data_IF_248746367974
#
_entry.id   IF_248746367974
#
_cell.length_a   1.000
_cell.length_b   1.000
_cell.length_c   1.000
_cell.angle_alpha   90.00
_cell.angle_beta   90.00
_cell.angle_gamma   90.00
#
_symmetry.space_group_name_H-M   'P 1'
#
loop_
_entity.id
_entity.type
_entity.pdbx_description
1 polymer ?
#
# COMPACT_ATOMS: atom_id res chain seq x y z
N UNK A 1 -2.83 4.23 -24.04
CA UNK A 1 -2.49 4.58 -22.23
C UNK A 1 -4.18 4.44 -21.90
N UNK A 2 -4.08 3.87 -20.48
CA UNK A 2 -5.17 3.51 -20.06
C UNK A 2 -5.67 4.80 -19.16
N UNK A 3 -7.10 4.84 -19.48
CA UNK A 3 -8.01 6.35 -18.53
C UNK A 3 -7.82 5.85 -16.98
N UNK A 4 -7.43 6.39 -16.00
CA UNK A 4 -7.37 6.09 -14.99
C UNK A 4 -8.60 6.85 -14.15
N UNK A 5 -9.76 6.61 -13.85
CA UNK A 5 -10.89 6.73 -13.35
C UNK A 5 -10.91 6.74 -11.73
N UNK A 6 -10.43 5.77 -11.01
CA UNK A 6 -10.60 6.09 -9.84
C UNK A 6 -9.12 6.76 -9.18
N UNK A 7 -9.22 7.19 -7.77
CA UNK A 7 -8.48 7.95 -7.11
C UNK A 7 -7.40 6.88 -6.72
N UNK A 8 -6.11 7.09 -6.85
CA UNK A 8 -4.98 5.83 -6.15
C UNK A 8 -4.39 6.69 -5.34
N UNK A 9 -4.02 6.03 -3.68
CA UNK A 9 -3.81 6.11 -2.52
C UNK A 9 -2.54 5.52 -1.88
N UNK A 10 -1.51 6.02 -1.92
CA UNK A 10 -0.61 4.59 -1.18
C UNK A 10 -0.90 4.88 0.06
N UNK A 11 -1.09 4.27 0.62
CA UNK A 11 -1.15 4.06 2.39
C UNK A 11 0.40 3.73 2.52
N UNK A 12 0.53 4.09 3.98
CA UNK A 12 1.44 3.70 4.65
C UNK A 12 0.90 2.71 5.50
N UNK A 13 1.99 1.62 6.22
CA UNK A 13 1.33 0.20 6.56
C UNK A 13 0.73 0.93 8.11
N UNK A 14 0.06 0.54 8.26
CA UNK A 14 -1.16 0.38 9.59
C UNK A 14 -2.34 1.70 9.45
N UNK A 15 -2.26 2.15 8.25
CA UNK A 15 -3.34 2.91 8.02
C UNK A 15 -4.98 2.38 7.49
N UNK A 16 -4.79 0.73 7.50
CA UNK A 16 -5.91 0.24 7.25
C UNK A 16 -6.53 -0.59 5.93
N UNK A 17 -5.91 -0.45 4.96
CA UNK A 17 -5.99 -0.49 3.66
C UNK A 17 -6.92 -1.78 3.41
N UNK A 18 -6.61 -2.87 4.46
CA UNK A 18 -7.80 -4.25 4.29
C UNK A 18 -8.77 -3.77 4.38
N UNK A 19 -8.69 -3.38 5.47
CA UNK A 19 -10.16 -3.13 6.28
C UNK A 19 -11.04 -2.13 5.77
N UNK A 20 -11.01 -1.05 4.74
CA UNK A 20 -11.07 -0.57 4.36
C UNK A 20 -12.17 -1.01 2.91
N UNK A 21 -11.18 -2.19 2.18
CA UNK A 21 -11.89 -2.75 1.28
C UNK A 21 -12.80 -3.54 1.59
N UNK A 22 -13.08 -4.21 3.03
CA UNK A 22 -14.11 -4.83 3.57
C UNK A 22 -15.18 -3.95 3.51
N UNK A 23 -15.35 -2.90 3.58
CA UNK A 23 -16.66 -2.02 3.52
C UNK A 23 -17.35 -1.58 2.38
N UNK A 24 -16.64 -1.33 1.78
CA UNK A 24 -17.04 -1.25 -0.26
C UNK A 24 -17.10 -2.10 -0.98
N UNK A 25 -17.51 -2.16 -2.16
CA UNK A 25 -17.15 -2.58 -3.53
C UNK A 25 -16.50 -1.48 -4.04
N UNK A 26 -16.69 0.14 -3.46
CA UNK A 26 -15.99 0.88 -4.51
C UNK A 26 -14.62 1.13 -3.95
N UNK A 27 -14.08 -0.04 -3.37
CA UNK A 27 -12.42 0.27 -2.83
C UNK A 27 -11.62 -0.87 -3.34
N UNK A 28 -10.83 -0.68 -3.57
CA UNK A 28 -10.01 -2.06 -4.03
C UNK A 28 -8.73 -1.67 -2.87
N UNK A 29 -8.08 -2.79 -2.04
CA UNK A 29 -6.84 -2.97 -1.77
C UNK A 29 -5.68 -3.91 -2.43
N UNK A 30 -4.94 -3.09 -3.16
CA UNK A 30 -3.69 -3.60 -4.18
C UNK A 30 -2.21 -4.20 -3.26
N UNK A 31 -2.44 -5.51 -3.01
CA UNK A 31 -1.75 -6.15 -1.92
C UNK A 31 -0.11 -6.14 -2.93
N UNK A 32 1.11 -5.43 -2.43
CA UNK A 32 2.32 -6.13 -3.20
C UNK A 32 2.91 -7.49 -2.57
N UNK A 33 2.67 -7.75 -1.90
CA UNK A 33 3.18 -8.93 -1.27
C UNK A 33 3.61 -10.01 -2.16
N UNK A 34 1.69 -10.74 -2.71
CA UNK A 34 1.85 -11.84 -4.01
C UNK A 34 2.95 -11.22 -5.08
N UNK A 35 2.52 -10.21 -5.42
CA UNK A 35 3.91 -9.98 -6.43
C UNK A 35 5.01 -9.77 -6.66
N UNK A 36 5.37 -9.17 -5.32
CA UNK A 36 6.84 -9.42 -5.10
C UNK A 36 7.56 -11.32 -4.71
N UNK A 37 6.64 -11.98 -3.82
CA UNK A 37 6.59 -13.21 -3.35
C UNK A 37 5.68 -14.11 -3.91
N UNK A 38 5.74 -14.54 -5.28
CA UNK A 38 4.63 -15.22 -5.78
C UNK A 38 4.37 -16.88 -5.25
N UNK A 39 3.16 -17.56 -5.20
CA UNK A 39 3.21 -18.48 -4.68
C UNK A 39 3.85 -19.66 -5.40
N UNK A 40 4.72 -20.48 -5.02
CA UNK A 40 4.82 -21.47 -5.53
C UNK A 40 4.18 -22.33 -5.73
N UNK A 41 3.32 -22.40 -7.00
CA UNK A 41 2.37 -23.43 -7.16
C UNK A 41 2.61 -24.66 -8.12
N UNK A 42 3.81 -24.86 -8.31
CA UNK A 42 4.60 -26.41 -8.50
C UNK A 42 4.71 -27.13 -7.50
N UNK A 43 4.94 -26.47 -6.45
CA UNK A 43 4.97 -27.57 -5.14
C UNK A 43 3.98 -27.40 -4.55
N UNK A 44 2.57 -26.55 -4.77
CA UNK A 44 1.35 -26.27 -3.55
C UNK A 44 0.87 -27.15 -2.69
N UNK A 45 1.27 -28.59 -3.50
CA UNK A 45 0.50 -29.94 -2.73
C UNK A 45 2.06 -30.71 -1.99
N UNK A 46 3.15 -29.96 -2.20
CA UNK A 46 4.13 -30.72 -1.39
C UNK A 46 4.74 -29.59 -0.53
N UNK A 47 4.31 -29.07 0.83
CA UNK A 47 4.98 -28.19 1.30
C UNK A 47 6.39 -28.20 1.34
N UNK A 48 7.06 -29.27 1.96
CA UNK A 48 8.51 -29.38 2.48
C UNK A 48 9.42 -28.82 1.11
N UNK A 49 8.81 -28.89 0.01
CA UNK A 49 9.73 -28.00 -1.65
C UNK A 49 9.03 -26.85 -1.69
N UNK A 50 8.16 -26.31 -1.22
CA UNK A 50 7.79 -24.97 -1.37
C UNK A 50 9.15 -24.01 -0.96
N UNK A 51 9.21 -23.07 -1.82
CA UNK A 51 10.56 -21.81 -1.51
C UNK A 51 9.79 -20.67 -1.81
N UNK A 52 10.64 -19.93 -1.07
CA UNK A 52 9.82 -17.97 -1.13
C UNK A 52 11.44 -17.92 -2.26
N UNK A 53 10.58 -17.47 -3.41
CA UNK A 53 11.27 -16.92 -4.27
C UNK A 53 10.48 -15.03 -4.59
N UNK A 54 11.38 -14.44 -5.10
CA UNK A 54 11.42 -12.87 -5.50
C UNK A 54 11.11 -13.26 -6.84
N UNK A 55 10.26 -12.00 -7.09
CA UNK A 55 10.09 -11.87 -8.57
C UNK A 55 10.80 -10.31 -8.58
N UNK A 56 11.84 -10.24 -9.25
CA UNK A 56 12.68 -8.86 -9.69
C UNK A 56 11.78 -7.58 -10.63
N UNK A 57 10.90 -8.35 -11.04
CA UNK A 57 10.08 -7.60 -12.03
C UNK A 57 8.84 -7.42 -11.06
N UNK A 58 8.90 -7.38 -10.31
CA UNK A 58 7.00 -7.24 -9.44
C UNK A 58 6.55 -6.19 -9.31
N UNK A 59 7.97 -4.98 -9.37
CA UNK A 59 6.77 -3.26 -9.38
C UNK A 59 6.14 -3.21 -10.77
N UNK A 60 7.19 -3.73 -11.93
CA UNK A 60 5.86 -3.24 -13.20
C UNK A 60 4.90 -4.45 -12.84
N UNK A 61 4.47 -5.38 -12.41
CA UNK A 61 3.66 -6.51 -12.67
C UNK A 61 2.60 -5.91 -12.03
N UNK A 62 3.10 -5.20 -10.36
CA UNK A 62 2.45 -4.32 -9.60
C UNK A 62 1.46 -3.07 -9.95
N UNK A 63 2.14 -2.48 -11.05
CA UNK A 63 1.83 -1.16 -11.12
C UNK A 63 0.48 -1.47 -12.36
N UNK A 64 1.17 -2.77 -13.45
CA UNK A 64 0.39 -3.11 -14.44
C UNK A 64 -1.25 -3.42 -13.65
N UNK A 65 -1.41 -4.08 -12.53
CA UNK A 65 -2.19 -4.42 -11.85
C UNK A 65 -3.30 -3.08 -10.87
N UNK A 66 -2.44 -2.54 -10.71
CA UNK A 66 -2.62 -0.81 -10.38
C UNK A 66 -3.88 -0.01 -11.52
N UNK A 67 -3.60 -0.19 -12.23
CA UNK A 67 -3.85 0.80 -14.14
C UNK A 67 -4.32 -0.43 -14.23
N UNK A 68 -4.67 -1.16 -13.90
CA UNK A 68 -6.24 -2.37 -14.10
C UNK A 68 -7.40 -2.01 -13.55
N UNK A 69 -7.24 -2.10 -12.36
CA UNK A 69 -7.80 -1.51 -10.70
C UNK A 69 -8.74 -0.28 -11.06
N UNK A 70 -7.57 0.84 -11.35
CA UNK A 70 -7.99 2.18 -11.55
C UNK A 70 -8.81 2.64 -12.97
N UNK A 71 -8.45 1.81 -14.06
CA UNK A 71 -9.30 2.39 -15.58
C UNK A 71 -10.05 1.03 -15.59
N UNK A 72 -9.73 -0.15 -16.04
CA UNK A 72 -10.98 -0.95 -16.83
C UNK A 72 -11.85 -1.55 -15.62
N UNK A 73 -11.56 -1.86 -14.21
CA UNK A 73 -12.19 -2.40 -13.49
C UNK A 73 -13.36 -0.86 -12.61
N UNK A 74 -12.62 0.04 -12.86
CA UNK A 74 -13.83 1.41 -12.56
C UNK A 74 -13.63 1.68 -11.41
N UNK A 75 -12.60 1.13 -10.43
CA UNK A 75 -12.86 1.13 -8.84
C UNK A 75 -12.59 2.99 -8.37
N UNK A 76 -13.89 3.26 -7.38
CA UNK A 76 -13.46 4.60 -7.11
C UNK A 76 -12.07 4.86 -6.89
N UNK A 77 -11.94 3.54 -5.78
CA UNK A 77 -10.77 4.17 -4.44
C UNK A 77 -10.08 3.00 -4.88
N UNK A 78 -8.37 3.00 -5.18
CA UNK A 78 -7.64 2.06 -5.08
C UNK A 78 -6.49 2.49 -4.55
N UNK A 79 -6.53 1.66 -3.37
CA UNK A 79 -5.49 1.29 -2.59
C UNK A 79 -4.35 0.90 -2.44
N UNK A 80 -2.95 1.41 -2.41
CA UNK A 80 -1.65 0.56 -3.21
C UNK A 80 -0.94 0.95 -1.62
N UNK A 81 0.02 0.15 -1.95
CA UNK A 81 1.81 0.34 -1.17
C UNK A 81 2.05 0.87 -1.41
N UNK A 82 3.33 2.28 0.09
CA UNK A 82 3.39 3.30 0.02
C UNK A 82 5.10 3.02 -0.29
N UNK A 83 5.46 1.94 -0.82
CA UNK A 83 6.79 1.91 -1.60
C UNK A 83 7.10 2.49 -2.11
N UNK A 84 8.58 3.27 -2.06
CA UNK A 84 9.63 4.26 -3.07
C UNK A 84 9.67 3.67 -4.78
N UNK A 85 9.98 2.65 -4.46
CA UNK A 85 10.00 1.34 -6.09
C UNK A 85 8.36 1.94 -6.87
N UNK A 86 7.34 1.53 -6.05
CA UNK A 86 5.92 1.68 -6.32
C UNK A 86 5.97 3.03 -7.28
N UNK A 87 6.01 4.07 -6.42
CA UNK A 87 5.91 5.15 -6.37
C UNK A 87 6.41 5.41 -7.96
N UNK A 88 8.10 5.17 -7.84
CA UNK A 88 8.58 5.71 -8.52
C UNK A 88 8.24 5.04 -10.04
N UNK A 89 8.22 3.63 -10.46
CA UNK A 89 7.11 3.54 -11.62
C UNK A 89 6.14 4.22 -11.66
N UNK A 90 5.05 4.45 -10.80
CA UNK A 90 4.01 5.68 -11.09
C UNK A 90 4.08 6.90 -11.85
N UNK A 91 5.33 7.28 -11.28
CA UNK A 91 5.63 8.55 -11.87
C UNK A 91 6.09 8.52 -13.37
N UNK A 92 7.10 7.22 -13.51
CA UNK A 92 7.75 6.94 -14.29
C UNK A 92 6.63 6.92 -15.70
N UNK A 93 4.88 6.27 -15.30
CA UNK A 93 4.28 6.01 -16.36
C UNK A 93 3.09 7.16 -16.60
N UNK A 94 3.28 8.53 -15.46
CA UNK A 94 2.62 10.04 -15.37
C UNK A 94 1.52 9.37 -14.65
N UNK A 95 1.46 8.36 -13.58
CA UNK A 95 0.11 7.97 -12.91
C UNK A 95 0.08 8.55 -11.70
N UNK A 96 -1.25 9.57 -11.43
CA UNK A 96 -1.56 10.22 -10.11
C UNK A 96 -2.04 9.90 -8.89
N UNK A 97 -1.33 10.12 -7.84
CA UNK A 97 -1.82 9.15 -6.93
C UNK A 97 -1.61 10.32 -5.82
N UNK A 98 -2.01 9.63 -4.35
CA UNK A 98 -1.95 10.74 -3.47
C UNK A 98 -1.52 9.51 -1.97
N UNK A 99 -0.92 9.63 -1.05
CA UNK A 99 -0.14 9.69 -0.29
C UNK A 99 -0.81 9.62 1.26
N UNK A 100 -1.28 8.24 1.74
CA UNK A 100 -2.02 8.85 3.34
C UNK A 100 -1.27 8.26 4.41
N UNK A 101 -0.54 8.78 5.34
CA UNK A 101 0.25 8.75 6.18
C UNK A 101 0.01 9.36 7.91
N UNK A 102 0.65 8.07 8.82
CA UNK A 102 0.52 8.85 9.93
C UNK A 102 1.07 10.19 10.19
N UNK A 103 0.49 10.52 11.21
CA UNK A 103 1.06 11.86 11.66
C UNK A 103 2.60 11.52 12.54
N UNK A 104 3.94 11.90 12.41
CA UNK A 104 4.89 11.53 12.76
C UNK A 104 5.08 11.09 14.13
N UNK A 105 4.31 12.41 15.40
CA UNK A 105 4.17 11.90 16.56
C UNK A 105 3.10 10.81 17.03
N UNK A 106 2.94 9.61 16.08
CA UNK A 106 1.81 8.87 16.15
C UNK A 106 2.28 6.93 16.08
N UNK A 107 3.98 7.28 16.48
CA UNK A 107 4.90 6.17 16.25
C UNK A 107 4.65 5.18 17.42
N UNK A 108 4.34 5.43 18.24
CA UNK A 108 4.06 4.32 19.42
C UNK A 108 2.83 3.72 19.24
N UNK A 109 1.72 4.56 18.28
CA UNK A 109 0.38 4.16 18.43
C UNK A 109 0.38 3.09 17.06
N UNK A 110 1.15 3.39 16.15
CA UNK A 110 1.23 2.70 14.84
C UNK A 110 1.98 0.93 15.17
N UNK A 111 3.35 1.18 15.93
CA UNK A 111 4.18 0.39 16.78
C UNK A 111 2.87 -0.49 17.32
N UNK A 112 1.71 -0.50 17.90
CA UNK A 112 0.97 -1.25 18.49
C UNK A 112 0.24 -1.59 17.32
N UNK A 113 -0.28 -0.98 16.39
CA UNK A 113 -0.99 -1.78 15.73
C UNK A 113 -0.52 -3.02 14.68
N UNK A 114 0.68 -2.76 14.97
CA UNK A 114 1.52 -3.89 14.44
C UNK A 114 1.57 -5.03 15.13
N UNK A 115 1.65 -4.65 16.34
CA UNK A 115 1.96 -6.07 17.10
C UNK A 115 1.00 -6.54 17.51
N UNK A 116 -0.36 -5.69 17.40
CA UNK A 116 -2.05 -6.33 17.58
C UNK A 116 -2.43 -7.25 16.56
N UNK A 117 -2.12 -6.78 15.11
CA UNK A 117 -2.15 -7.81 13.88
C UNK A 117 -1.51 -8.17 13.87
N UNK A 118 -0.59 -8.72 15.03
CA UNK A 118 0.38 -9.74 14.56
C UNK A 118 1.97 -9.91 13.67
N UNK A 119 2.32 -8.96 13.36
CA UNK A 119 3.20 -8.92 12.54
C UNK A 119 4.32 -8.48 12.95
N UNK A 120 5.39 -9.82 11.89
CA UNK A 120 6.66 -9.88 12.22
C UNK A 120 7.75 -8.94 13.22
N UNK A 121 8.80 -9.42 14.25
CA UNK A 121 9.34 -8.72 14.88
C UNK A 121 10.28 -7.90 13.93
N UNK A 122 10.37 -8.76 13.01
CA UNK A 122 11.48 -8.22 11.76
C UNK A 122 11.13 -6.65 11.06
N UNK A 123 9.48 -6.68 10.83
CA UNK A 123 8.84 -5.64 10.15
C UNK A 123 8.74 -4.75 11.62
N UNK A 124 8.17 -4.58 12.58
CA UNK A 124 8.15 -3.73 13.69
C UNK A 124 9.62 -3.23 13.77
N UNK A 125 10.87 -4.03 13.86
CA UNK A 125 12.12 -3.37 14.14
C UNK A 125 12.10 -2.12 13.03
N UNK A 126 12.08 -2.67 11.58
CA UNK A 126 12.00 -1.83 10.46
C UNK A 126 11.24 -0.25 10.62
N UNK A 127 10.04 -0.75 11.34
CA UNK A 127 9.44 0.55 11.21
C UNK A 127 9.73 1.52 12.05
N UNK A 128 10.38 0.88 13.58
CA UNK A 128 11.16 1.68 14.28
C UNK A 128 11.92 2.34 14.04
N UNK A 129 12.42 1.44 13.18
CA UNK A 129 13.96 2.48 12.94
C UNK A 129 14.32 3.45 11.69
N UNK A 130 13.21 2.97 11.05
CA UNK A 130 13.11 3.58 9.50
C UNK A 130 12.17 4.96 9.78
N UNK A 131 10.83 5.12 10.77
CA UNK A 131 9.96 5.80 10.92
C UNK A 131 10.04 6.83 10.38
N UNK A 132 10.83 8.04 10.96
CA UNK A 132 11.55 9.27 10.71
C UNK A 132 11.60 9.04 9.29
N UNK A 133 12.66 8.71 9.07
CA UNK A 133 13.22 8.42 7.56
C UNK A 133 12.52 8.46 6.53
N UNK A 134 11.20 7.44 6.60
CA UNK A 134 10.28 6.94 5.30
C UNK A 134 9.82 8.02 5.13
N UNK A 135 8.83 8.21 6.39
CA UNK A 135 8.20 9.56 6.15
C UNK A 135 8.47 10.95 5.88
N UNK A 136 9.92 11.26 6.06
CA UNK A 136 10.41 12.37 6.03
C UNK A 136 10.49 12.56 4.26
N UNK A 137 10.92 11.29 3.90
CA UNK A 137 10.78 11.15 2.14
C UNK A 137 9.73 11.22 1.40
N UNK A 138 8.72 10.95 2.66
CA UNK A 138 7.24 10.64 1.37
C UNK A 138 7.14 12.30 1.68
N UNK A 139 7.48 13.29 2.74
CA UNK A 139 6.73 14.72 2.89
C UNK A 139 7.61 15.04 1.86
N UNK A 140 8.96 14.72 1.46
CA UNK A 140 9.69 15.83 0.43
C UNK A 140 9.74 14.83 -0.98
N UNK A 141 8.47 14.04 -1.62
CA UNK A 141 8.44 13.29 -2.32
C UNK A 141 7.68 14.19 -3.92
N UNK A 142 7.16 15.69 -3.67
CA UNK A 142 6.05 16.19 -4.26
C UNK A 142 4.95 16.28 -4.58
N UNK A 143 4.30 14.56 -3.92
CA UNK A 143 2.53 14.71 -3.97
C UNK A 143 1.89 14.93 -2.92
N UNK A 144 0.98 15.06 -3.50
CA UNK A 144 -0.02 15.58 -2.35
C UNK A 144 -0.18 14.43 -1.14
N UNK A 145 0.13 14.78 0.57
CA UNK A 145 0.11 13.55 1.81
C UNK A 145 -0.94 14.64 2.59
N UNK A 146 -1.81 13.32 2.95
CA UNK A 146 -2.78 13.69 3.70
C UNK A 146 -2.18 13.09 5.07
N UNK A 147 -2.35 13.06 6.36
CA UNK A 147 -1.96 13.00 7.69
C UNK A 147 -2.73 12.68 8.44
N UNK A 148 -2.85 11.34 8.81
CA UNK A 148 -4.00 10.72 9.88
C UNK A 148 -3.54 11.05 10.95
N UNK A 149 -4.92 11.35 11.66
CA UNK A 149 -4.66 11.59 13.46
C UNK A 149 -4.89 10.38 13.99
N UNK A 150 -4.50 10.62 15.45
CA UNK A 150 -4.88 9.38 16.40
C UNK A 150 -6.00 8.75 16.50
N UNK A 151 -6.02 7.42 16.34
CA UNK A 151 -7.27 6.38 15.74
C UNK A 151 -7.78 7.00 14.55
N UNK A 152 -7.52 7.26 13.91
CA UNK A 152 -8.18 7.57 12.45
C UNK A 152 -7.43 6.57 11.45
N UNK A 153 -8.18 5.61 10.98
CA UNK A 153 -8.01 4.89 9.51
C UNK A 153 -8.47 5.67 8.36
N UNK A 154 -7.91 5.16 7.02
CA UNK A 154 -7.86 5.33 5.97
C UNK A 154 -9.27 5.84 5.38
N UNK A 155 -10.16 4.38 6.05
CA UNK A 155 -12.22 4.85 5.45
C UNK A 155 -12.56 6.13 6.36
N UNK A 156 -12.07 6.33 7.85
CA UNK A 156 -12.79 7.46 7.69
C UNK A 156 -12.65 8.58 7.05
N UNK A 157 -11.32 8.85 5.89
CA UNK A 157 -11.02 9.59 5.54
C UNK A 157 -11.92 9.53 3.59
N UNK A 158 -11.89 8.12 3.28
CA UNK A 158 -12.50 8.38 2.12
C UNK A 158 -13.75 9.16 1.42
N UNK A 159 -14.87 9.36 2.16
CA UNK A 159 -15.62 10.28 2.32
C UNK A 159 -15.71 11.31 1.95
N UNK A 160 -14.89 12.18 2.40
CA UNK A 160 -14.78 13.49 1.53
C UNK A 160 -13.49 13.86 0.63
N UNK A 161 -12.63 12.93 0.55
CA UNK A 161 -12.01 12.61 -0.84
C UNK A 161 -12.59 13.11 -2.31
N UNK A 162 -12.24 13.80 -3.02
CA UNK A 162 -12.59 14.04 -4.10
C UNK A 162 -12.41 12.66 -5.28
N UNK A 163 -13.55 11.83 -5.93
CA UNK A 163 -13.30 10.84 -6.78
C UNK A 163 -12.87 11.54 -8.11
#
# INVERSE_FOLDING_TARGET
MKEIKGLIICGFPGVGKSYAEQLSNDIADCESNAFHFPVDWEHINEPEKMEVKEDKNWVNKYVDHIEDMASQYGKPYVLVSSHVEVRTEMDVRGIKYIIAVPKKELKDEYLSRYVKRGSQVSFIEKMYFYWEEWLDEIENCGMPVIHLSSGQYIADILPILPR
#
